data_IF_469434129362
#
_entry.id   IF_469434129362
#
_cell.length_a   1.000
_cell.length_b   1.000
_cell.length_c   1.000
_cell.angle_alpha   90.00
_cell.angle_beta   90.00
_cell.angle_gamma   90.00
#
_symmetry.space_group_name_H-M   'P 1'
#
loop_
_entity.id
_entity.type
_entity.pdbx_description
1 polymer ?
#
# COMPACT_ATOMS: atom_id res chain seq x y z
N UNK A 1 4.88 -17.13 -29.84
CA UNK A 1 6.01 -17.50 -30.04
C UNK A 1 7.08 -16.57 -28.63
N UNK A 2 6.94 -16.81 -27.53
CA UNK A 2 7.65 -16.05 -26.60
C UNK A 2 9.00 -16.40 -26.53
N UNK A 3 9.69 -15.07 -27.53
CA UNK A 3 10.92 -14.66 -27.30
C UNK A 3 11.60 -14.77 -26.05
N UNK A 4 11.95 -15.53 -25.12
CA UNK A 4 12.87 -15.71 -24.08
C UNK A 4 13.93 -14.87 -24.55
N UNK A 5 13.91 -13.68 -23.25
CA UNK A 5 15.35 -13.09 -23.32
C UNK A 5 16.20 -14.06 -22.40
N UNK A 6 17.34 -14.31 -22.96
CA UNK A 6 18.26 -15.16 -21.48
C UNK A 6 19.20 -14.52 -21.63
N UNK A 7 19.19 -14.23 -20.30
CA UNK A 7 20.41 -13.28 -19.37
C UNK A 7 21.30 -14.12 -18.78
N UNK A 8 22.58 -13.90 -19.12
CA UNK A 8 23.85 -14.74 -19.10
C UNK A 8 23.40 -14.10 -17.23
N UNK A 9 23.67 -15.40 -16.78
CA UNK A 9 23.63 -15.09 -15.04
C UNK A 9 25.06 -15.48 -14.67
N UNK A 10 26.47 -14.43 -14.38
CA UNK A 10 27.49 -14.67 -13.85
C UNK A 10 27.22 -15.26 -11.89
N UNK A 11 28.02 -15.44 -11.45
CA UNK A 11 28.49 -15.78 -10.04
C UNK A 11 28.47 -14.53 -9.48
N UNK A 12 27.32 -14.02 -8.32
CA UNK A 12 27.90 -12.66 -8.07
C UNK A 12 28.86 -12.53 -7.12
N UNK A 13 29.40 -11.45 -6.94
CA UNK A 13 30.62 -11.22 -5.87
C UNK A 13 30.01 -10.42 -5.09
N UNK A 14 30.72 -9.72 -4.01
CA UNK A 14 30.74 -9.18 -3.00
C UNK A 14 30.25 -7.34 -3.98
N UNK A 15 28.94 -7.39 -3.37
CA UNK A 15 28.33 -5.67 -3.52
C UNK A 15 28.31 -4.90 -2.48
N UNK A 16 28.63 -3.42 -3.16
CA UNK A 16 27.97 -2.62 -1.57
C UNK A 16 26.78 -2.49 -1.80
N UNK A 17 25.77 -2.92 -2.71
CA UNK A 17 24.51 -2.52 -2.61
C UNK A 17 23.76 -4.25 -3.34
N UNK A 18 23.09 -4.80 -3.03
CA UNK A 18 22.57 -5.94 -3.26
C UNK A 18 20.63 -4.99 -3.86
N UNK A 19 20.54 -5.05 -4.37
CA UNK A 19 18.83 -4.73 -5.25
C UNK A 19 18.13 -5.99 -5.50
N UNK A 20 17.22 -6.23 -4.37
CA UNK A 20 16.49 -7.34 -4.44
C UNK A 20 15.06 -7.23 -4.96
N UNK A 21 14.42 -7.58 -6.35
CA UNK A 21 13.14 -7.32 -7.26
C UNK A 21 11.89 -7.92 -6.66
N UNK A 22 11.00 -7.18 -6.69
CA UNK A 22 9.92 -7.95 -7.18
C UNK A 22 9.27 -9.08 -7.53
N UNK A 23 9.14 -9.98 -7.07
CA UNK A 23 8.10 -10.98 -8.43
C UNK A 23 7.26 -11.19 -7.89
N UNK A 24 6.65 -12.27 -9.23
CA UNK A 24 4.92 -12.06 -9.36
C UNK A 24 4.22 -12.89 -8.20
N UNK A 25 3.75 -11.55 -7.41
CA UNK A 25 2.86 -12.55 -6.11
C UNK A 25 1.67 -12.40 -6.46
N UNK A 26 0.49 -13.27 -6.66
CA UNK A 26 -0.87 -12.66 -6.39
C UNK A 26 -1.62 -13.69 -5.38
N UNK A 27 -3.07 -13.31 -5.31
CA UNK A 27 -4.03 -13.54 -4.21
C UNK A 27 -3.94 -15.35 -4.19
N UNK A 28 -3.65 -15.50 -5.13
CA UNK A 28 -3.70 -17.85 -5.60
C UNK A 28 -2.15 -17.94 -5.80
N UNK A 29 -0.91 -17.20 -5.73
CA UNK A 29 -0.08 -18.17 -5.96
C UNK A 29 0.27 -18.51 -4.37
N UNK A 30 0.80 -19.86 -4.89
CA UNK A 30 1.45 -20.40 -3.47
C UNK A 30 2.69 -20.11 -3.07
N UNK A 31 2.75 -19.22 -2.23
CA UNK A 31 3.66 -18.44 -1.58
C UNK A 31 5.00 -19.32 -1.22
N UNK A 32 4.70 -20.65 -0.50
CA UNK A 32 5.53 -21.68 -0.09
C UNK A 32 6.68 -22.74 -1.07
N UNK A 33 5.54 -22.64 -2.40
CA UNK A 33 6.33 -23.17 -3.33
C UNK A 33 7.61 -22.32 -4.17
N UNK A 34 6.48 -20.67 -4.31
CA UNK A 34 7.52 -19.74 -4.80
C UNK A 34 8.68 -19.61 -4.21
N UNK A 35 9.16 -19.56 -3.07
CA UNK A 35 9.75 -19.70 -2.33
C UNK A 35 10.87 -20.38 -2.44
N UNK A 36 10.17 -21.95 -2.13
CA UNK A 36 11.28 -22.74 -2.49
C UNK A 36 11.57 -22.92 -4.05
N UNK A 37 11.49 -22.34 -4.77
CA UNK A 37 11.35 -22.32 -5.97
C UNK A 37 13.09 -21.50 -6.19
N UNK A 38 12.88 -20.47 -5.41
CA UNK A 38 14.24 -19.05 -4.90
C UNK A 38 14.85 -19.50 -3.66
N UNK A 39 14.97 -20.64 -3.37
CA UNK A 39 16.05 -21.12 -2.10
C UNK A 39 17.51 -20.43 -2.98
N UNK A 40 18.35 -20.74 -4.12
CA UNK A 40 19.43 -19.83 -4.50
C UNK A 40 19.33 -18.69 -4.51
N UNK A 41 18.19 -17.73 -4.76
CA UNK A 41 18.05 -16.34 -4.89
C UNK A 41 18.54 -15.99 -3.10
N UNK A 42 17.34 -16.74 -2.36
CA UNK A 42 17.37 -16.39 -0.78
C UNK A 42 18.80 -16.97 0.04
N UNK A 43 19.61 -17.27 -0.62
CA UNK A 43 20.75 -17.81 -0.19
C UNK A 43 22.16 -17.41 -0.33
N UNK A 44 21.58 -16.28 -1.91
CA UNK A 44 22.49 -15.18 -2.37
C UNK A 44 22.57 -13.88 -1.35
N UNK A 45 21.07 -13.51 -0.85
CA UNK A 45 20.99 -12.55 -0.47
C UNK A 45 21.55 -12.79 0.82
N UNK A 46 21.39 -14.00 1.52
CA UNK A 46 21.77 -14.34 2.96
C UNK A 46 23.60 -13.94 2.97
N UNK A 47 24.40 -14.45 1.68
CA UNK A 47 25.57 -14.52 1.54
C UNK A 47 25.95 -12.83 1.36
N UNK A 48 25.44 -12.18 1.09
CA UNK A 48 25.52 -10.86 0.52
C UNK A 48 25.53 -9.71 1.78
N UNK A 49 24.40 -10.41 3.01
CA UNK A 49 24.56 -9.58 4.09
C UNK A 49 25.40 -9.91 5.13
N UNK A 50 26.07 -11.20 4.92
CA UNK A 50 26.97 -11.71 5.39
C UNK A 50 28.79 -11.09 5.24
N UNK A 51 28.75 -10.69 4.27
CA UNK A 51 29.51 -9.90 3.58
C UNK A 51 29.85 -8.38 4.30
N UNK A 52 28.62 -8.14 4.14
CA UNK A 52 28.70 -6.34 5.23
C UNK A 52 28.40 -5.72 3.87
N UNK A 53 27.98 -6.26 3.03
CA UNK A 53 26.99 -5.52 1.88
C UNK A 53 25.53 -4.92 2.19
N UNK A 54 25.11 -4.15 1.60
CA UNK A 54 23.74 -3.22 1.68
C UNK A 54 22.34 -4.38 1.00
N UNK A 55 21.45 -4.59 1.47
CA UNK A 55 20.11 -5.13 1.08
C UNK A 55 19.08 -4.26 0.43
N UNK A 56 18.73 -3.71 -0.27
CA UNK A 56 17.42 -3.36 -0.98
C UNK A 56 16.65 -4.50 -1.76
N UNK A 57 15.47 -4.59 -0.55
CA UNK A 57 14.05 -5.11 -1.26
C UNK A 57 13.21 -4.26 -1.99
N UNK A 58 12.77 -4.82 -2.80
CA UNK A 58 11.58 -3.98 -3.64
C UNK A 58 10.48 -4.95 -3.47
N UNK A 59 9.04 -4.23 -2.90
CA UNK A 59 7.99 -4.65 -3.05
C UNK A 59 7.73 -5.85 -2.40
N UNK A 60 7.62 -7.02 -2.76
CA UNK A 60 7.63 -8.43 -2.51
C UNK A 60 8.81 -9.03 -2.29
N UNK A 61 9.73 -8.26 -2.70
CA UNK A 61 11.08 -8.89 -2.86
C UNK A 61 11.16 -9.04 -0.94
N UNK A 62 10.65 -8.26 -0.43
CA UNK A 62 10.74 -8.15 0.90
C UNK A 62 10.44 -9.71 1.72
N UNK A 63 9.71 -10.52 1.26
CA UNK A 63 9.41 -12.35 1.32
C UNK A 63 10.81 -12.36 1.38
N UNK A 64 11.74 -12.18 0.14
CA UNK A 64 12.85 -12.63 0.09
C UNK A 64 13.88 -12.50 1.15
N UNK A 65 14.21 -11.16 1.50
CA UNK A 65 14.64 -11.02 2.51
C UNK A 65 14.74 -11.40 3.84
N UNK A 66 13.13 -11.68 4.35
CA UNK A 66 12.60 -12.36 5.19
C UNK A 66 13.12 -13.97 5.46
N UNK A 67 12.31 -14.63 4.42
CA UNK A 67 13.13 -16.13 4.01
C UNK A 67 14.27 -16.00 4.30
N UNK A 68 15.42 -15.06 4.17
CA UNK A 68 16.76 -14.91 4.34
C UNK A 68 17.21 -14.86 5.67
N UNK A 69 15.92 -14.29 6.73
CA UNK A 69 16.65 -13.92 8.26
C UNK A 69 17.01 -12.37 8.64
N UNK A 70 16.91 -11.79 7.17
CA UNK A 70 17.60 -10.38 7.59
C UNK A 70 16.09 -9.41 7.70
N UNK A 71 15.30 -9.80 8.34
CA UNK A 71 14.16 -8.90 8.73
C UNK A 71 13.72 -9.23 10.34
N UNK A 72 14.15 -10.62 10.90
CA UNK A 72 14.05 -11.20 12.06
C UNK A 72 14.40 -9.65 13.62
N UNK A 73 13.25 -9.27 14.28
CA UNK A 73 13.07 -8.62 14.78
C UNK A 73 13.06 -7.00 14.73
N UNK A 74 13.50 -6.82 13.29
CA UNK A 74 13.54 -5.59 12.44
C UNK A 74 12.38 -4.57 11.81
N UNK A 75 12.44 -3.49 11.63
CA UNK A 75 11.24 -2.95 11.02
C UNK A 75 11.03 -2.98 9.97
N UNK A 76 10.28 -3.22 8.92
CA UNK A 76 10.71 -3.44 7.44
C UNK A 76 9.09 -3.09 7.05
N UNK A 77 8.75 -2.65 5.82
CA UNK A 77 7.69 -2.54 4.50
C UNK A 77 7.83 -3.41 3.51
N UNK A 78 6.73 -3.20 3.11
CA UNK A 78 6.53 -4.02 1.62
C UNK A 78 5.33 -3.27 0.81
N UNK A 79 4.55 -3.94 -0.19
CA UNK A 79 3.23 -2.72 -0.75
C UNK A 79 2.35 -3.18 0.35
N UNK A 80 0.97 -2.14 0.52
CA UNK A 80 0.32 -2.72 1.59
C UNK A 80 -0.95 -3.40 1.02
N UNK A 81 -0.75 -3.17 -0.04
CA UNK A 81 -1.68 -5.19 -0.44
C UNK A 81 -0.68 -6.45 0.04
N UNK A 82 0.10 -6.66 0.79
CA UNK A 82 0.84 -8.04 0.99
C UNK A 82 1.27 -7.73 2.37
N UNK A 83 1.23 -6.57 2.83
CA UNK A 83 1.54 -6.12 4.58
C UNK A 83 0.98 -7.13 5.44
N UNK A 84 -0.01 -7.44 5.58
CA UNK A 84 -0.38 -8.20 6.24
C UNK A 84 -0.20 -9.98 5.99
N UNK A 85 -0.15 -10.09 4.54
CA UNK A 85 0.37 -11.62 4.65
C UNK A 85 2.52 -11.66 4.63
N UNK A 86 2.63 -10.43 4.72
CA UNK A 86 4.36 -10.53 5.38
C UNK A 86 4.21 -10.66 6.88
N UNK A 87 3.93 -10.08 7.68
CA UNK A 87 3.31 -10.13 8.91
C UNK A 87 3.09 -11.38 9.92
N UNK A 88 2.03 -12.16 9.11
CA UNK A 88 0.84 -13.35 8.98
C UNK A 88 2.74 -14.22 9.02
N UNK A 89 2.88 -14.13 8.10
CA UNK A 89 4.18 -15.24 7.67
C UNK A 89 5.59 -15.10 8.46
N UNK A 90 5.93 -14.44 8.90
CA UNK A 90 7.19 -13.77 9.34
C UNK A 90 6.49 -12.81 10.87
N UNK A 91 6.30 -13.32 11.96
CA UNK A 91 5.22 -12.54 13.16
C UNK A 91 6.82 -11.86 14.22
N UNK A 92 8.08 -12.17 13.95
CA UNK A 92 9.00 -11.52 14.27
C UNK A 92 9.71 -9.97 13.39
N UNK A 93 8.91 -9.81 12.22
CA UNK A 93 9.13 -8.57 11.50
C UNK A 93 8.44 -7.77 12.20
N UNK A 94 8.47 -6.60 12.35
CA UNK A 94 7.52 -5.16 12.94
C UNK A 94 7.56 -4.48 10.76
N UNK A 95 6.19 -4.97 10.46
CA UNK A 95 5.77 -4.54 9.37
C UNK A 95 5.06 -3.01 9.22
N UNK A 96 5.75 -2.35 8.87
CA UNK A 96 4.90 -0.72 8.64
C UNK A 96 4.48 -0.21 7.48
N UNK A 97 3.33 -0.76 7.43
CA UNK A 97 2.84 -1.27 6.33
C UNK A 97 2.22 0.39 5.89
N UNK A 98 2.62 1.65 5.94
CA UNK A 98 2.13 2.93 6.16
C UNK A 98 3.20 3.34 4.93
N UNK A 99 4.80 3.08 5.44
CA UNK A 99 6.00 3.91 4.88
C UNK A 99 6.49 3.43 3.83
N UNK A 100 6.91 4.15 2.76
CA UNK A 100 7.50 3.71 1.43
C UNK A 100 8.47 3.19 1.85
N UNK A 101 9.76 3.69 2.36
CA UNK A 101 10.72 2.86 2.83
C UNK A 101 11.31 2.84 4.18
N UNK A 102 12.03 1.86 4.23
CA UNK A 102 12.07 1.39 5.90
C UNK A 102 13.37 1.36 5.85
N UNK A 103 14.38 1.63 6.26
CA UNK A 103 15.97 0.89 6.26
C UNK A 103 16.29 0.88 8.02
N UNK A 104 16.51 -0.57 8.23
CA UNK A 104 17.12 -0.63 9.58
C UNK A 104 18.28 -1.78 9.50
N UNK A 105 19.35 -1.18 10.37
CA UNK A 105 20.28 -1.89 10.24
C UNK A 105 21.12 -2.56 9.00
N UNK A 106 21.61 -1.55 8.06
CA UNK A 106 21.88 -2.35 6.50
C UNK A 106 21.04 -2.59 5.73
N UNK A 107 19.48 -2.78 6.03
CA UNK A 107 18.98 -3.37 5.40
C UNK A 107 17.47 -2.82 4.96
N UNK A 108 17.38 -2.28 3.51
CA UNK A 108 16.31 -1.63 3.28
C UNK A 108 15.50 -1.88 2.95
N UNK A 109 13.98 -1.90 3.15
CA UNK A 109 12.30 -2.46 2.45
C UNK A 109 11.85 -1.31 1.88
N UNK A 110 11.64 -1.41 0.60
CA UNK A 110 10.34 -0.32 -0.44
C UNK A 110 8.70 -0.70 -0.15
N UNK A 111 8.05 -0.18 -0.53
CA UNK A 111 6.62 -0.11 -0.65
C UNK A 111 6.16 -1.48 -1.61
N UNK A 112 5.71 -0.53 -2.60
CA UNK A 112 5.44 -0.84 -4.11
C UNK A 112 6.79 -0.66 -5.32
N UNK A 113 6.31 -0.95 -6.12
CA UNK A 113 7.91 -0.60 -7.28
C UNK A 113 8.16 0.25 -7.44
N UNK A 114 7.30 1.78 -7.65
CA UNK A 114 7.64 2.94 -7.52
C UNK A 114 8.31 3.54 -6.77
N UNK A 115 8.39 2.67 -5.25
CA UNK A 115 9.17 3.27 -4.18
C UNK A 115 10.03 3.11 -4.37
N UNK A 116 11.32 2.21 -4.98
CA UNK A 116 12.39 2.16 -5.21
C UNK A 116 12.69 3.39 -5.92
N UNK A 117 12.31 4.84 -6.24
CA UNK A 117 12.28 5.87 -6.82
C UNK A 117 12.83 7.05 -5.37
N UNK A 118 11.48 6.45 -4.99
CA UNK A 118 12.02 7.51 -3.53
C UNK A 118 13.10 6.95 -2.90
N UNK A 119 13.62 5.38 -2.44
CA UNK A 119 14.74 5.26 -2.05
C UNK A 119 16.29 5.87 -2.69
N UNK A 120 16.35 5.98 -4.22
CA UNK A 120 17.10 6.11 -5.40
C UNK A 120 17.02 7.91 -4.76
N UNK A 121 16.29 8.75 -4.10
CA UNK A 121 16.34 9.98 -4.26
C UNK A 121 16.29 10.44 -2.71
N UNK A 122 16.61 9.51 -1.77
CA UNK A 122 16.65 9.30 -0.45
C UNK A 122 18.60 9.23 -0.39
N UNK A 123 18.95 8.19 -1.16
CA UNK A 123 20.20 7.99 -1.22
C UNK A 123 21.02 9.41 -2.30
N UNK A 124 20.39 9.11 -3.06
CA UNK A 124 20.94 10.68 -3.75
C UNK A 124 21.27 11.62 -2.97
N UNK A 125 19.78 12.07 -1.75
CA UNK A 125 19.97 13.38 -1.15
C UNK A 125 20.87 13.23 0.57
N UNK A 126 21.71 12.06 0.64
CA UNK A 126 21.93 11.87 1.59
C UNK A 126 23.31 11.94 1.39
N UNK A 127 23.89 11.91 -0.16
CA UNK A 127 25.11 11.40 -1.01
C UNK A 127 25.58 12.80 -1.09
N UNK A 128 25.30 13.58 -2.38
CA UNK A 128 24.91 14.60 -3.03
C UNK A 128 24.37 15.57 -2.63
N UNK A 129 23.34 15.15 -1.62
CA UNK A 129 22.54 16.36 -0.97
C UNK A 129 21.23 16.93 -1.60
N UNK A 130 20.64 17.83 -0.92
CA UNK A 130 19.13 18.02 -1.31
C UNK A 130 18.63 18.78 -2.42
N UNK A 131 19.27 19.31 -3.52
CA UNK A 131 19.71 20.27 -4.23
C UNK A 131 19.68 19.58 -5.92
N UNK A 132 20.18 18.54 -5.21
CA UNK A 132 20.90 17.01 -6.41
C UNK A 132 19.65 16.65 -6.44
N UNK A 133 18.91 15.79 -5.56
CA UNK A 133 17.90 14.94 -5.40
C UNK A 133 16.94 15.45 -5.61
N UNK A 134 16.41 17.19 -5.76
CA UNK A 134 15.38 17.59 -6.47
C UNK A 134 15.01 18.18 -7.72
N UNK A 135 16.68 18.03 -8.47
CA UNK A 135 17.32 18.37 -9.64
C UNK A 135 16.79 17.42 -10.68
N UNK A 136 17.41 15.67 -10.07
CA UNK A 136 17.24 14.43 -10.49
C UNK A 136 15.86 14.14 -10.09
N UNK A 137 14.73 14.64 -9.03
CA UNK A 137 13.15 13.90 -9.11
C UNK A 137 12.67 14.90 -10.50
N UNK A 138 12.84 16.20 -10.23
CA UNK A 138 12.17 16.79 -11.69
C UNK A 138 12.32 16.14 -13.01
N UNK A 139 13.70 16.17 -13.52
CA UNK A 139 14.13 15.29 -14.78
C UNK A 139 13.69 14.02 -14.66
N UNK A 140 13.36 13.00 -13.43
CA UNK A 140 12.57 11.47 -13.21
C UNK A 140 11.28 12.19 -13.96
N UNK A 141 10.74 13.13 -13.43
CA UNK A 141 9.29 13.41 -13.16
C UNK A 141 8.41 12.35 -12.48
N UNK A 142 9.27 12.39 -11.01
CA UNK A 142 8.90 11.71 -9.84
C UNK A 142 8.68 12.53 -8.48
N UNK A 143 7.49 12.69 -8.11
CA UNK A 143 7.39 13.28 -6.66
C UNK A 143 8.58 13.19 -5.61
N UNK A 144 9.37 14.17 -5.79
CA UNK A 144 10.04 13.73 -3.74
C UNK A 144 9.74 14.64 -3.13
N UNK A 145 8.69 14.32 -2.69
CA UNK A 145 7.77 14.83 -1.59
C UNK A 145 6.95 13.12 -0.54
N UNK A 146 6.86 12.41 -1.44
CA UNK A 146 6.36 11.20 -1.09
C UNK A 146 6.79 10.53 0.25
N UNK A 147 6.31 10.16 1.52
CA UNK A 147 6.37 9.44 2.61
C UNK A 147 5.95 8.38 3.07
N UNK A 148 4.69 8.47 2.25
CA UNK A 148 3.91 7.50 3.06
C UNK A 148 3.01 6.61 1.40
N UNK A 149 2.43 5.16 1.55
CA UNK A 149 1.69 4.74 0.88
C UNK A 149 0.09 4.59 1.48
N UNK A 150 0.01 5.41 2.45
CA UNK A 150 -1.24 5.41 3.31
C UNK A 150 -2.78 6.02 1.81
N UNK A 151 -2.03 7.22 1.40
CA UNK A 151 -3.02 7.53 -0.01
C UNK A 151 -3.71 6.99 -0.77
N UNK A 152 -2.53 5.74 -1.35
CA UNK A 152 -2.88 4.76 -2.45
C UNK A 152 -3.52 3.26 -2.00
N UNK A 153 -3.55 3.11 -0.41
CA UNK A 153 -4.45 2.31 -0.33
C UNK A 153 -5.77 2.05 -0.28
N UNK A 154 -6.05 0.87 -0.85
CA UNK A 154 -7.77 0.67 -1.47
C UNK A 154 -7.98 -1.09 -0.90
N UNK A 155 -8.44 -0.75 0.24
CA UNK A 155 -9.32 -2.25 0.99
C UNK A 155 -10.13 -2.54 0.20
N UNK A 156 -10.54 -2.34 -0.77
CA UNK A 156 -11.33 -3.25 -1.83
C UNK A 156 -10.30 -4.39 -2.81
N UNK A 157 -9.11 -3.70 -2.71
CA UNK A 157 -8.38 -4.74 -3.30
C UNK A 157 -7.88 -5.94 -2.63
N UNK A 158 -7.99 -5.76 -1.12
CA UNK A 158 -7.24 -6.32 -0.25
C UNK A 158 -8.41 -8.27 -0.40
N UNK A 159 -8.22 -9.69 0.16
CA UNK A 159 -8.96 -10.42 0.55
C UNK A 159 -9.74 -10.05 1.26
N UNK A 160 -10.78 -10.03 1.35
CA UNK A 160 -12.61 -10.27 2.17
C UNK A 160 -12.24 -11.26 3.23
N UNK A 161 -11.60 -11.03 4.29
CA UNK A 161 -11.36 -12.24 5.42
C UNK A 161 -12.82 -11.70 6.47
N UNK A 162 -13.48 -13.00 6.54
CA UNK A 162 -14.88 -13.26 7.61
C UNK A 162 -15.46 -14.02 7.19
N UNK A 163 -16.40 -14.08 8.04
CA UNK A 163 -17.37 -15.34 8.65
C UNK A 163 -18.51 -14.38 8.03
N UNK A 164 -19.93 -15.66 7.65
CA UNK A 164 -20.62 -14.92 7.54
C UNK A 164 -21.25 -13.95 8.02
N UNK A 165 -21.40 -13.61 9.19
CA UNK A 165 -21.76 -12.65 10.11
C UNK A 165 -21.24 -11.88 10.05
N UNK A 166 -19.70 -11.47 10.07
CA UNK A 166 -19.12 -10.27 9.78
C UNK A 166 -19.05 -9.36 8.27
N UNK A 167 -19.38 -10.53 7.74
CA UNK A 167 -19.93 -9.86 6.08
C UNK A 167 -21.42 -9.64 6.19
N UNK A 168 -22.04 -9.90 6.62
CA UNK A 168 -23.94 -9.45 7.07
C UNK A 168 -23.24 -7.91 7.42
N UNK A 169 -22.57 -7.94 8.92
CA UNK A 169 -22.26 -6.84 9.58
C UNK A 169 -21.28 -5.45 8.83
N UNK A 170 -20.89 -5.75 7.84
CA UNK A 170 -20.19 -4.90 6.62
C UNK A 170 -21.21 -4.86 5.99
N UNK A 171 -21.66 -5.48 5.22
CA UNK A 171 -23.11 -5.21 4.40
C UNK A 171 -24.05 -3.92 4.73
N UNK A 172 -24.43 -4.33 6.21
CA UNK A 172 -25.53 -3.35 6.86
C UNK A 172 -24.76 -1.90 7.25
N UNK A 173 -23.16 -2.10 7.22
CA UNK A 173 -22.92 -0.87 7.46
C UNK A 173 -22.49 0.13 6.27
N UNK A 174 -22.17 -1.05 5.18
CA UNK A 174 -21.82 -0.09 4.20
C UNK A 174 -23.49 0.33 3.28
N UNK A 175 -23.99 0.01 3.62
CA UNK A 175 -25.80 0.70 3.22
C UNK A 175 -25.63 1.69 4.14
N UNK A 176 -25.39 1.78 5.15
CA UNK A 176 -26.19 2.88 6.25
C UNK A 176 -24.53 4.28 7.07
N UNK A 177 -23.81 4.40 5.44
CA UNK A 177 -22.61 5.22 5.60
C UNK A 177 -22.90 6.82 6.02
N UNK A 178 -23.70 7.12 5.60
CA UNK A 178 -24.59 8.47 5.33
C UNK A 178 -25.38 8.82 6.94
N UNK A 179 -25.63 7.57 7.65
CA UNK A 179 -26.37 7.72 8.71
C UNK A 179 -25.35 7.87 9.84
N UNK A 180 -25.69 8.49 11.15
CA UNK A 180 -25.25 8.84 12.63
C UNK A 180 -24.87 7.24 12.71
N UNK A 181 -23.50 6.94 13.15
CA UNK A 181 -23.09 5.81 13.58
C UNK A 181 -23.88 5.48 15.16
N UNK A 182 -24.65 4.43 15.27
CA UNK A 182 -25.41 3.83 16.42
C UNK A 182 -24.52 2.40 16.86
N UNK A 183 -23.69 2.24 17.54
CA UNK A 183 -23.74 0.55 17.97
C UNK A 183 -24.90 0.04 18.39
N UNK A 184 -25.76 0.28 19.43
CA UNK A 184 -26.58 -0.17 19.69
C UNK A 184 -27.70 -0.55 18.66
N UNK A 185 -27.98 0.36 17.96
CA UNK A 185 -28.65 -0.09 16.30
C UNK A 185 -28.01 -0.96 15.54
N UNK A 186 -27.13 -0.83 15.56
CA UNK A 186 -25.83 -2.13 14.94
C UNK A 186 -26.56 -3.36 15.71
N UNK A 187 -26.51 -3.30 16.72
CA UNK A 187 -26.07 -4.46 17.17
C UNK A 187 -27.98 -5.31 17.61
N UNK A 188 -28.55 -4.36 17.43
CA UNK A 188 -30.12 -4.57 17.28
C UNK A 188 -30.66 -5.28 16.08
N UNK A 189 -29.76 -5.09 15.19
CA UNK A 189 -30.07 -4.82 13.28
C UNK A 189 -29.41 -6.77 13.52
N UNK A 190 -28.78 -7.15 14.67
CA UNK A 190 -28.07 -8.39 14.00
C UNK A 190 -28.55 -9.50 15.36
N UNK A 191 -29.45 -8.78 16.19
CA UNK A 191 -30.23 -9.53 17.16
C UNK A 191 -29.15 -9.90 18.36
N UNK A 192 -28.16 -9.16 19.09
CA UNK A 192 -26.94 -9.98 19.67
C UNK A 192 -26.79 -8.18 20.38
N UNK A 193 -26.24 -8.23 22.06
CA UNK A 193 -25.80 -7.10 22.64
C UNK A 193 -24.73 -6.29 21.80
N UNK A 194 -24.53 -5.39 22.47
CA UNK A 194 -23.13 -4.54 21.75
C UNK A 194 -21.93 -4.83 22.31
N UNK A 195 -21.80 -5.58 23.83
CA UNK A 195 -20.73 -6.73 23.89
C UNK A 195 -20.39 -7.96 22.55
N UNK A 196 -21.63 -8.22 22.64
CA UNK A 196 -21.45 -9.50 21.44
C UNK A 196 -21.06 -9.21 20.06
N UNK A 197 -21.57 -7.77 19.95
CA UNK A 197 -21.01 -7.49 18.39
C UNK A 197 -19.79 -7.03 18.30
N UNK A 198 -19.12 -6.18 19.43
CA UNK A 198 -17.95 -5.66 19.51
C UNK A 198 -16.76 -7.08 19.53
N UNK A 199 -17.24 -8.36 20.09
CA UNK A 199 -16.12 -8.92 20.56
C UNK A 199 -15.73 -10.06 19.61
N UNK A 200 -17.36 -10.50 18.60
CA UNK A 200 -17.39 -11.47 17.67
C UNK A 200 -17.31 -10.74 16.36
N UNK A 201 -17.67 -9.55 16.31
CA UNK A 201 -17.17 -8.74 14.63
C UNK A 201 -15.60 -8.64 15.11
N UNK A 202 -14.76 -7.81 16.17
CA UNK A 202 -13.51 -7.58 16.17
C UNK A 202 -12.98 -9.24 15.96
N UNK A 203 -13.18 -10.46 16.65
CA UNK A 203 -12.44 -11.58 16.67
C UNK A 203 -12.61 -12.17 14.73
N UNK A 204 -13.76 -11.48 14.42
CA UNK A 204 -13.98 -12.37 12.71
C UNK A 204 -13.40 -11.21 11.83
N UNK A 205 -13.40 -9.93 11.86
CA UNK A 205 -12.93 -8.86 11.24
C UNK A 205 -11.77 -7.92 11.24
N UNK A 206 -10.68 -8.57 12.44
CA UNK A 206 -9.44 -8.08 13.29
C UNK A 206 -9.97 -6.55 13.43
N UNK A 207 -10.80 -6.18 13.35
CA UNK A 207 -11.34 -4.55 13.68
C UNK A 207 -12.76 -4.19 14.55
N UNK A 208 -12.95 -2.96 15.27
CA UNK A 208 -13.68 -2.57 15.78
C UNK A 208 -15.41 -2.51 14.63
N UNK A 209 -16.51 -2.47 14.68
CA UNK A 209 -17.62 -1.99 13.88
C UNK A 209 -17.09 -0.67 13.73
N UNK A 210 -17.30 0.41 14.56
CA UNK A 210 -16.57 1.77 14.18
C UNK A 210 -15.23 1.68 13.03
N UNK A 211 -14.48 1.24 13.46
CA UNK A 211 -13.11 1.87 12.73
C UNK A 211 -13.62 1.20 11.44
N UNK A 212 -14.31 0.26 10.93
CA UNK A 212 -14.97 -0.42 9.66
C UNK A 212 -15.52 0.99 9.16
N UNK A 213 -16.41 1.44 10.18
CA UNK A 213 -17.20 2.30 9.17
C UNK A 213 -16.32 3.75 8.81
N UNK A 214 -14.97 4.48 9.76
CA UNK A 214 -14.62 4.74 9.31
C UNK A 214 -14.02 4.80 8.10
N UNK A 215 -13.06 3.47 7.85
CA UNK A 215 -12.63 3.12 6.58
C UNK A 215 -13.52 2.97 5.84
N UNK A 216 -14.57 2.26 5.84
CA UNK A 216 -15.50 2.35 4.75
C UNK A 216 -15.73 4.24 4.21
N UNK A 217 -16.45 5.08 4.75
CA UNK A 217 -16.84 6.48 4.78
C UNK A 217 -15.85 6.98 4.36
N UNK A 218 -14.05 6.54 3.89
CA UNK A 218 -13.09 7.09 3.77
C UNK A 218 -12.59 7.02 2.45
N UNK A 219 -12.85 5.33 2.26
CA UNK A 219 -13.15 5.25 1.13
C UNK A 219 -14.12 5.58 0.08
N UNK A 220 -15.15 5.90 0.63
CA UNK A 220 -16.63 6.66 -0.18
C UNK A 220 -16.31 8.29 -0.54
N UNK A 221 -15.47 8.71 0.26
CA UNK A 221 -14.75 10.16 0.66
C UNK A 221 -13.82 10.23 -0.72
N UNK A 222 -12.72 9.37 -0.56
CA UNK A 222 -11.91 9.39 -1.72
C UNK A 222 -12.49 9.05 -3.37
N UNK A 223 -13.13 8.17 -3.83
CA UNK A 223 -14.05 8.39 -4.64
C UNK A 223 -15.15 9.49 -5.25
N UNK A 224 -15.26 10.12 -4.09
CA UNK A 224 -16.37 11.24 -4.09
C UNK A 224 -15.21 12.24 -4.84
N UNK A 225 -14.45 12.31 -3.83
CA UNK A 225 -12.97 13.57 -4.33
C UNK A 225 -12.71 13.70 -5.41
N UNK A 226 -12.06 12.13 -5.80
CA UNK A 226 -11.67 11.95 -7.36
C UNK A 226 -12.51 12.42 -8.47
N UNK A 227 -13.90 11.85 -8.49
CA UNK A 227 -14.73 12.27 -9.87
C UNK A 227 -16.06 12.81 -9.64
N UNK A 228 -15.65 13.93 -8.26
CA UNK A 228 -17.40 14.91 -8.50
C UNK A 228 -16.74 16.01 -7.93
N UNK A 229 -17.54 17.21 -8.08
CA UNK A 229 -16.71 18.32 -7.56
C UNK A 229 -17.34 18.54 -6.38
N UNK A 230 -18.14 18.06 -5.54
CA UNK A 230 -18.84 18.29 -4.67
C UNK A 230 -17.42 18.68 -3.38
N UNK A 231 -18.24 19.91 -2.88
CA UNK A 231 -17.41 20.55 -1.62
C UNK A 231 -17.03 19.29 -0.46
N UNK A 232 -15.71 19.87 0.25
CA UNK A 232 -15.46 18.65 1.23
C UNK A 232 -17.03 18.95 2.58
N UNK A 233 -17.08 20.08 2.32
CA UNK A 233 -18.30 19.98 3.82
C UNK A 233 -19.71 19.07 3.22
N UNK A 234 -20.09 18.97 2.26
CA UNK A 234 -20.97 18.12 1.39
C UNK A 234 -20.59 16.54 1.18
N UNK A 235 -19.38 16.73 1.19
CA UNK A 235 -19.03 14.80 1.16
C UNK A 235 -18.84 14.79 3.09
N UNK A 236 -18.57 15.18 3.58
CA UNK A 236 -18.98 15.07 5.58
C UNK A 236 -19.87 14.74 5.43
N UNK A 237 -21.01 15.42 5.12
CA UNK A 237 -22.91 15.55 5.40
C UNK A 237 -23.17 14.45 4.74
N UNK A 238 -22.88 13.90 3.45
CA UNK A 238 -23.66 12.76 2.58
C UNK A 238 -22.66 11.49 3.80
N UNK A 239 -21.65 11.56 4.25
CA UNK A 239 -21.00 10.70 4.91
C UNK A 239 -21.15 10.39 6.66
N UNK A 240 -22.76 11.21 6.84
CA UNK A 240 -23.20 10.81 8.07
C UNK A 240 -22.07 12.25 9.04
N UNK A 241 -20.95 12.32 8.25
CA UNK A 241 -20.35 13.97 9.66
C UNK A 241 -20.96 14.77 10.30
N UNK A 242 -21.39 15.53 11.08
CA UNK A 242 -22.02 16.66 11.82
C UNK A 242 -20.98 17.95 11.23
N UNK A 243 -19.97 17.87 11.14
CA UNK A 243 -18.66 18.89 10.82
C UNK A 243 -17.89 18.21 10.27
N UNK A 244 -17.23 19.26 9.02
CA UNK A 244 -16.08 19.13 7.88
C UNK A 244 -14.91 18.77 8.60
N UNK A 245 -14.62 19.37 10.04
CA UNK A 245 -13.36 19.27 10.57
C UNK A 245 -12.87 17.99 11.25
N UNK A 246 -13.89 17.44 12.41
CA UNK A 246 -13.84 15.88 12.35
C UNK A 246 -14.05 15.11 10.92
N UNK A 247 -14.49 15.45 10.13
CA UNK A 247 -14.86 14.56 8.68
C UNK A 247 -12.76 14.34 8.39
N UNK A 248 -12.51 15.53 8.07
CA UNK A 248 -11.21 16.02 7.89
C UNK A 248 -10.04 15.41 8.41
N UNK A 249 -10.03 15.46 9.77
CA UNK A 249 -8.91 14.67 10.64
C UNK A 249 -9.18 13.62 10.79
N UNK A 250 -10.49 12.82 10.42
CA UNK A 250 -10.37 11.09 10.31
C UNK A 250 -10.04 11.09 8.94
N UNK A 251 -9.47 11.31 7.69
CA UNK A 251 -9.69 11.79 6.47
C UNK A 251 -7.81 11.74 6.19
N UNK A 252 -7.56 12.63 7.04
CA UNK A 252 -6.37 12.75 7.17
C UNK A 252 -5.16 11.48 7.77
N UNK A 253 -6.33 11.08 9.00
CA UNK A 253 -5.46 10.21 9.83
C UNK A 253 -4.99 8.74 8.84
N UNK A 254 -6.41 8.92 8.13
CA UNK A 254 -6.38 7.36 7.43
C UNK A 254 -5.80 7.33 5.56
N UNK A 255 -5.28 8.95 5.35
CA UNK A 255 -5.06 8.59 3.81
C UNK A 255 -3.32 9.65 4.28
N UNK A 256 -2.91 10.10 5.14
CA UNK A 256 -1.61 10.68 5.24
C UNK A 256 -2.24 12.17 4.86
N UNK A 257 -3.16 12.36 4.26
CA UNK A 257 -3.40 13.70 3.11
C UNK A 257 -4.72 14.52 4.14
N UNK A 258 -4.86 16.14 3.98
CA UNK A 258 -6.19 16.28 3.88
C UNK A 258 -7.21 16.04 2.70
N UNK A 259 -8.61 16.29 2.67
CA UNK A 259 -9.61 15.91 1.97
C UNK A 259 -9.19 17.20 0.95
N UNK A 260 -8.43 18.16 0.45
CA UNK A 260 -8.33 19.54 -0.49
C UNK A 260 -7.04 18.69 -0.97
N UNK A 261 -5.94 18.37 -0.43
CA UNK A 261 -4.48 18.10 -1.03
C UNK A 261 -5.42 16.51 -1.53
N UNK A 262 -5.89 15.77 -1.75
CA UNK A 262 -6.14 14.39 -1.73
C UNK A 262 -6.93 14.60 -2.97
N UNK A 263 -7.98 15.28 -3.07
CA UNK A 263 -8.49 15.75 -4.56
C UNK A 263 -7.49 16.77 -5.60
N UNK A 264 -6.58 17.36 -5.20
CA UNK A 264 -5.71 17.91 -5.89
C UNK A 264 -4.64 16.89 -6.58
N UNK A 265 -4.01 15.66 -5.81
CA UNK A 265 -3.73 14.85 -6.35
C UNK A 265 -4.10 13.96 -7.49
N UNK A 266 -5.56 13.71 -6.94
CA UNK A 266 -5.74 12.14 -7.41
C UNK A 266 -7.21 12.61 -8.22
N UNK A 267 -7.63 13.65 -8.43
CA UNK A 267 -8.56 14.26 -9.13
C UNK A 267 -7.92 14.11 -10.76
N UNK A 268 -8.45 13.27 -11.85
CA UNK A 268 -8.35 13.21 -13.51
C UNK A 268 -9.03 14.45 -13.58
N UNK A 269 -8.17 15.11 -14.28
CA UNK A 269 -8.99 16.21 -15.13
C UNK A 269 -9.62 15.24 -16.14
N UNK A 270 -10.58 16.18 -16.62
CA UNK A 270 -11.38 15.44 -18.00
C UNK A 270 -10.56 15.35 -18.61
N UNK A 271 -10.63 14.02 -19.37
CA UNK A 271 -10.07 13.64 -20.56
C UNK A 271 -9.90 13.84 -22.04
N UNK A 272 -9.45 15.59 -21.86
CA UNK A 272 -9.70 16.14 -23.37
C UNK A 272 -9.63 14.59 -24.34
N UNK A 273 -10.64 14.41 -25.04
CA UNK A 273 -10.41 13.87 -26.23
C UNK A 273 -9.34 13.62 -26.94
N UNK A 274 -8.37 12.76 -26.92
CA UNK A 274 -7.39 12.59 -28.03
C UNK A 274 -7.72 12.92 -29.20
N UNK A 275 -7.23 13.86 -29.81
CA UNK A 275 -7.93 14.68 -31.08
C UNK A 275 -6.90 13.84 -32.24
N UNK A 276 -8.11 12.80 -33.05
CA UNK A 276 -7.57 11.77 -33.80
C UNK A 276 -6.12 12.08 -34.82
N UNK A 277 -5.33 11.98 -34.41
CA UNK A 277 -3.72 11.85 -34.79
C UNK A 277 -4.17 11.67 -36.70
N UNK A 278 -3.93 13.30 -37.46
CA UNK A 278 -3.64 13.19 -38.71
C UNK A 278 -2.90 11.82 -39.38
N UNK A 279 -3.89 10.73 -40.34
CA UNK A 279 -2.97 9.77 -40.83
C UNK A 279 -2.30 10.84 -41.85
N UNK A 280 -1.39 10.79 -41.72
CA UNK A 280 -0.85 11.31 -43.47
C UNK A 280 -0.82 10.27 -44.28
N UNK A 281 -1.57 10.52 -45.67
CA UNK A 281 -1.46 9.75 -46.87
C UNK A 281 -0.03 9.60 -46.98
N UNK A 282 0.28 8.19 -47.24
CA UNK A 282 1.95 7.70 -47.61
C UNK A 282 1.36 8.40 -48.96
N UNK A 283 2.92 8.97 -49.16
CA UNK A 283 3.20 9.33 -50.58
C UNK A 283 4.10 8.25 -51.31
N UNK A 284 3.50 7.47 -52.21
CA UNK A 284 3.78 6.34 -53.38
C UNK A 284 5.37 6.85 -53.77
#
# INVERSE_FOLDING_TARGET
MSGGLTVGVSAMRPLDVLVVPGFALTPALDLDAALADLRPEVAAIRSQAVSGGAVVSICVGAFLAAEAGLLDGREATTSWLFADRLARRYPDVKVCPERLVVTDRGVTTTAAFSAMYDFALQLIREQDGPGVARSTARVALVDDARTTQAPYVDPALLPVAGSEFSRGVKRWLDRNLGSRYDLSTLAAAFHVSTRTMLRRFGEEAGQSPLAYVQSARVRRARHLLETTDRTVARIAADLGYTDASTFSAVFARHTGRRPRDYRAMFRRAPTEPVGDIPHEPGTR
#
